data_IF_152195651457
#
_entry.id   IF_152195651457
#
_cell.length_a   1.000
_cell.length_b   1.000
_cell.length_c   1.000
_cell.angle_alpha   90.00
_cell.angle_beta   90.00
_cell.angle_gamma   90.00
#
_symmetry.space_group_name_H-M   'P 1'
#
loop_
_entity.id
_entity.type
_entity.pdbx_description
1 polymer ?
#
# COMPACT_ATOMS: atom_id res chain seq x y z
N UNK A 1 15.02 14.22 8.24
CA UNK A 1 13.35 13.20 7.86
C UNK A 1 12.47 14.49 6.70
N UNK A 2 12.27 13.74 6.22
CA UNK A 2 11.16 14.67 5.26
C UNK A 2 9.93 14.03 5.03
N UNK A 3 9.09 14.95 5.12
CA UNK A 3 7.56 14.65 5.36
C UNK A 3 7.07 15.13 4.22
N UNK A 4 6.41 14.27 3.14
CA UNK A 4 5.70 14.10 1.79
C UNK A 4 4.35 14.18 2.33
N UNK A 5 3.47 15.28 1.18
CA UNK A 5 2.05 14.90 1.40
C UNK A 5 2.02 13.91 -0.43
N UNK A 6 1.21 12.84 -0.23
CA UNK A 6 1.37 11.54 -1.05
C UNK A 6 0.12 11.78 -1.47
N UNK A 7 -1.09 12.88 -0.93
CA UNK A 7 -2.65 13.07 -1.40
C UNK A 7 -3.29 11.89 -0.97
N UNK A 8 -5.13 11.86 -1.42
CA UNK A 8 -5.60 11.60 -0.94
C UNK A 8 -5.90 9.59 -1.70
N UNK A 9 -6.26 9.08 -0.79
CA UNK A 9 -6.30 7.86 -1.00
C UNK A 9 -7.28 7.34 -1.71
N UNK A 10 -7.03 6.85 -3.16
CA UNK A 10 -8.15 6.66 -3.74
C UNK A 10 -8.68 5.13 -3.70
N UNK A 11 -10.29 5.22 -3.35
CA UNK A 11 -11.16 4.21 -2.81
C UNK A 11 -11.82 3.41 -3.84
N UNK A 12 -12.20 4.29 -4.63
CA UNK A 12 -13.70 4.17 -6.11
C UNK A 12 -12.47 2.72 -6.48
N UNK A 13 -13.42 1.78 -6.81
CA UNK A 13 -13.64 0.45 -7.84
C UNK A 13 -13.39 1.27 -8.95
N UNK A 14 -13.95 2.28 -9.82
CA UNK A 14 -14.07 2.87 -10.77
C UNK A 14 -12.64 3.72 -11.37
N UNK A 15 -11.89 3.61 -10.10
CA UNK A 15 -10.56 4.48 -10.56
C UNK A 15 -9.59 3.35 -10.71
N UNK A 16 -9.86 2.78 -9.67
CA UNK A 16 -8.42 1.60 -9.84
C UNK A 16 -9.53 0.40 -10.52
N UNK A 17 -8.01 -0.16 -11.32
CA UNK A 17 -8.98 -0.95 -12.26
C UNK A 17 -9.51 -2.27 -11.68
N UNK A 18 -10.74 -2.85 -11.45
CA UNK A 18 -11.41 -3.62 -10.72
C UNK A 18 -12.48 -4.07 -11.36
N UNK A 19 -12.38 -5.71 -11.60
CA UNK A 19 -13.35 -6.12 -11.99
C UNK A 19 -14.55 -6.57 -10.77
N UNK A 20 -15.55 -5.16 -10.23
CA UNK A 20 -16.86 -5.32 -9.03
C UNK A 20 -17.59 -4.69 -9.67
N UNK A 21 -18.93 -5.13 -8.81
CA UNK A 21 -20.25 -4.24 -8.72
C UNK A 21 -20.10 -3.05 -7.63
N UNK A 22 -19.20 -3.52 -6.55
CA UNK A 22 -18.95 -2.73 -5.28
C UNK A 22 -18.13 -1.32 -6.12
N UNK A 23 -18.42 -0.07 -5.32
CA UNK A 23 -17.97 1.17 -5.40
C UNK A 23 -16.63 0.92 -4.47
N UNK A 24 -16.31 0.08 -3.26
CA UNK A 24 -14.87 0.34 -2.80
C UNK A 24 -14.98 -1.81 -2.64
N UNK A 25 -13.27 -1.99 -3.00
CA UNK A 25 -13.15 -2.86 -2.24
C UNK A 25 -12.25 -3.05 -0.96
N UNK A 26 -12.91 -2.94 0.29
CA UNK A 26 -12.54 -3.22 1.59
C UNK A 26 -12.43 -4.42 1.86
N UNK A 27 -11.49 -4.85 2.95
CA UNK A 27 -11.53 -5.95 3.54
C UNK A 27 -12.42 -7.52 2.82
N UNK A 28 -12.39 -7.55 1.64
CA UNK A 28 -13.26 -8.38 0.37
C UNK A 28 -12.46 -9.91 0.39
N UNK A 29 -13.23 -10.85 0.68
CA UNK A 29 -12.47 -12.19 1.13
C UNK A 29 -12.38 -12.56 -0.64
N UNK A 30 -10.84 -13.05 -0.70
CA UNK A 30 -10.61 -13.08 -2.15
C UNK A 30 -9.84 -14.63 -2.01
N UNK A 31 -10.26 -15.62 -2.58
CA UNK A 31 -9.69 -17.11 -2.84
C UNK A 31 -8.97 -16.78 -3.56
N UNK A 32 -7.39 -17.33 -2.99
CA UNK A 32 -5.96 -17.41 -4.02
C UNK A 32 -5.77 -18.46 -3.14
N UNK A 33 -5.64 -19.86 -4.80
CA UNK A 33 -5.32 -20.98 -4.14
C UNK A 33 -6.15 -22.06 -3.20
N UNK A 34 -5.14 -22.56 -1.98
CA UNK A 34 -5.45 -23.17 -1.03
C UNK A 34 -6.29 -21.94 0.53
N UNK A 35 -6.06 -20.66 0.07
CA UNK A 35 -6.34 -19.59 1.02
C UNK A 35 -7.45 -18.82 0.74
N UNK A 36 -8.22 -18.08 1.40
CA UNK A 36 -8.83 -16.84 1.39
C UNK A 36 -8.24 -15.44 2.13
N UNK A 37 -7.81 -14.32 1.23
CA UNK A 37 -7.50 -13.15 1.83
C UNK A 37 -8.26 -12.43 1.58
N UNK A 38 -8.20 -11.57 2.76
CA UNK A 38 -9.49 -10.48 3.19
C UNK A 38 -8.33 -9.44 2.67
N UNK A 39 -8.59 -9.14 1.38
CA UNK A 39 -7.86 -7.37 0.79
C UNK A 39 -9.02 -6.55 0.23
N UNK A 40 -7.91 -5.54 0.92
CA UNK A 40 -8.55 -3.84 0.24
C UNK A 40 -7.27 -3.39 -0.93
N UNK A 41 -8.11 -2.41 -1.40
CA UNK A 41 -8.03 -1.96 -2.86
C UNK A 41 -7.98 -0.39 -2.62
N UNK A 42 -6.47 0.04 -3.50
CA UNK A 42 -6.26 1.54 -2.76
C UNK A 42 -5.64 2.07 -4.30
N UNK A 43 -5.65 3.05 -4.66
CA UNK A 43 -4.54 3.39 -5.89
C UNK A 43 -3.68 5.23 -5.24
N UNK A 44 -2.76 5.10 -5.70
CA UNK A 44 -2.09 6.56 -5.56
C UNK A 44 -2.01 6.60 -6.72
N UNK A 45 -2.83 6.68 -8.04
CA UNK A 45 -2.32 6.46 -9.17
C UNK A 45 -1.72 5.26 -9.68
N UNK A 46 -1.40 4.11 -9.46
CA UNK A 46 -0.89 2.96 -9.19
C UNK A 46 -2.10 2.47 -8.78
N UNK A 47 -2.44 0.81 -9.08
CA UNK A 47 -3.38 -0.31 -8.12
C UNK A 47 -1.92 -0.75 -7.18
N UNK A 48 -3.26 -0.68 -5.98
CA UNK A 48 -2.55 -1.55 -4.70
C UNK A 48 -3.72 -2.31 -4.20
N UNK A 49 -2.81 -3.58 -3.61
CA UNK A 49 -3.75 -3.97 -2.66
C UNK A 49 -3.11 -4.77 -1.53
N UNK A 50 -3.63 -4.47 -0.41
CA UNK A 50 -3.06 -4.88 0.79
C UNK A 50 -4.32 -5.76 1.53
N UNK A 51 -3.20 -6.51 2.31
CA UNK A 51 -4.19 -7.63 3.44
C UNK A 51 -3.16 -7.81 4.46
N UNK A 52 -3.81 -7.95 5.78
CA UNK A 52 -3.64 -8.98 6.66
C UNK A 52 -2.81 -10.21 6.84
N UNK A 53 -2.19 -10.75 7.33
CA UNK A 53 -1.88 -11.93 7.43
C UNK A 53 -1.37 -11.98 8.95
N UNK A 54 -1.33 -13.31 9.79
CA UNK A 54 -0.82 -13.58 10.78
C UNK A 54 0.66 -13.60 11.03
N UNK A 55 1.41 -14.10 10.15
CA UNK A 55 2.64 -13.52 9.96
C UNK A 55 3.25 -13.98 8.70
N UNK A 56 4.23 -13.09 8.17
CA UNK A 56 4.82 -12.66 6.98
C UNK A 56 5.74 -13.67 6.84
N UNK A 57 6.13 -14.08 7.68
CA UNK A 57 7.70 -14.73 7.86
C UNK A 57 7.19 -16.26 7.86
N UNK A 58 5.82 -16.69 8.08
CA UNK A 58 5.63 -18.03 7.74
C UNK A 58 5.06 -18.00 6.00
N UNK A 59 4.59 -17.07 5.55
CA UNK A 59 3.71 -17.10 4.10
C UNK A 59 4.62 -17.09 3.00
N UNK A 60 4.20 -17.76 2.01
CA UNK A 60 5.21 -18.10 0.64
C UNK A 60 4.59 -16.65 0.22
N UNK A 61 5.36 -16.00 0.60
CA UNK A 61 4.80 -14.39 -0.37
C UNK A 61 5.20 -14.53 -1.34
N UNK A 62 6.35 -14.71 -2.18
CA UNK A 62 6.13 -15.01 -3.62
C UNK A 62 4.98 -15.51 -4.53
N UNK A 63 4.59 -16.87 -3.90
CA UNK A 63 4.02 -17.80 -4.35
C UNK A 63 2.85 -16.90 -4.28
N UNK A 64 1.86 -16.60 -3.17
CA UNK A 64 0.58 -15.79 -3.03
C UNK A 64 0.93 -14.41 -3.87
N UNK A 65 1.91 -13.84 -3.58
CA UNK A 65 1.90 -12.51 -4.43
C UNK A 65 1.63 -12.14 -5.97
N UNK A 66 2.14 -13.43 -6.28
CA UNK A 66 2.74 -13.40 -7.82
C UNK A 66 1.03 -14.51 -8.59
N UNK A 67 0.47 -14.84 -7.61
CA UNK A 67 -1.09 -15.29 -7.93
C UNK A 67 -1.83 -13.90 -7.80
N UNK A 68 -2.08 -12.94 -6.93
CA UNK A 68 -2.99 -12.14 -6.69
C UNK A 68 -2.64 -11.32 -7.66
N UNK A 69 -1.48 -10.67 -7.97
CA UNK A 69 -0.54 -9.35 -9.17
C UNK A 69 -1.46 -10.40 -10.32
N UNK A 70 -1.50 -11.40 -10.75
CA UNK A 70 -1.85 -12.11 -11.82
C UNK A 70 -3.65 -12.19 -12.16
N UNK A 71 -4.02 -11.76 -11.23
CA UNK A 71 -5.08 -12.49 -11.46
C UNK A 71 -6.38 -11.89 -11.93
N UNK A 72 -6.16 -11.47 -13.12
CA UNK A 72 -7.00 -10.74 -14.24
C UNK A 72 -8.59 -10.57 -13.75
N UNK A 73 -9.20 -11.66 -13.47
CA UNK A 73 -10.58 -11.85 -13.37
C UNK A 73 -11.21 -10.73 -11.85
N UNK A 74 -10.23 -10.29 -10.70
CA UNK A 74 -10.56 -9.09 -10.73
C UNK A 74 -9.37 -7.66 -10.45
N UNK A 75 -8.12 -8.21 -10.91
CA UNK A 75 -7.45 -6.91 -11.27
C UNK A 75 -7.23 -7.03 -12.66
N UNK A 76 -8.19 -6.68 -13.53
CA UNK A 76 -7.69 -6.89 -15.13
C UNK A 76 -6.60 -5.89 -15.45
N UNK A 77 -5.50 -5.15 -14.88
CA UNK A 77 -4.25 -4.16 -15.44
C UNK A 77 -3.33 -5.21 -13.89
N UNK A 78 -3.41 -5.81 -13.70
CA UNK A 78 -2.77 -6.23 -12.17
C UNK A 78 -2.56 -5.16 -11.49
N UNK A 79 -2.08 -5.62 -9.83
CA UNK A 79 -2.13 -4.76 -8.75
C UNK A 79 -0.70 -5.15 -8.40
N UNK A 80 0.06 -4.27 -7.45
CA UNK A 80 1.13 -4.18 -6.77
C UNK A 80 0.49 -4.59 -5.04
N UNK A 81 0.94 -5.93 -4.46
CA UNK A 81 0.40 -7.00 -3.91
C UNK A 81 1.53 -6.21 -2.41
N UNK A 82 0.52 -6.09 -1.44
CA UNK A 82 1.37 -5.50 0.22
C UNK A 82 0.59 -7.15 1.10
N UNK A 83 1.68 -7.47 1.75
CA UNK A 83 1.20 -8.51 2.86
C UNK A 83 1.68 -7.64 4.13
N UNK A 84 0.99 -7.68 4.95
CA UNK A 84 1.36 -6.81 6.22
C UNK A 84 1.08 -7.79 7.39
N UNK A 85 1.64 -8.04 8.57
CA UNK A 85 1.71 -8.30 9.90
C UNK A 85 1.68 -7.37 10.75
N UNK A 86 0.23 -7.51 11.42
CA UNK A 86 0.04 -6.53 13.14
C UNK A 86 0.71 -7.17 13.60
N UNK A 87 1.78 -6.84 14.61
CA UNK A 87 2.41 -6.84 15.46
C UNK A 87 2.36 -5.56 16.13
N UNK A 88 1.61 -5.37 17.40
CA UNK A 88 1.22 -4.67 18.54
C UNK A 88 2.25 -3.62 18.99
N UNK A 89 2.29 -2.46 18.18
CA UNK A 89 3.28 -1.33 18.73
C UNK A 89 3.99 -0.97 17.52
N UNK A 90 4.33 -2.18 16.07
CA UNK A 90 5.24 -2.08 14.83
C UNK A 90 4.17 -2.52 14.18
N UNK A 91 4.02 -2.21 12.95
CA UNK A 91 4.33 -3.23 11.36
C UNK A 91 4.91 -3.29 10.37
N UNK A 92 5.35 -4.41 9.98
CA UNK A 92 6.69 -4.53 9.17
C UNK A 92 6.18 -4.75 7.70
N UNK A 93 6.94 -4.01 6.86
CA UNK A 93 6.26 -4.27 5.32
C UNK A 93 7.62 -3.89 4.64
N UNK A 94 8.12 -4.90 3.51
CA UNK A 94 9.17 -4.57 2.53
C UNK A 94 9.02 -3.35 1.65
N UNK A 95 9.88 -2.54 1.98
CA UNK A 95 10.81 -1.17 1.32
C UNK A 95 10.19 -0.57 0.16
N UNK A 96 8.39 -0.34 0.32
CA UNK A 96 7.79 0.58 -0.55
C UNK A 96 6.75 1.70 0.21
N UNK A 97 7.12 2.71 -0.10
CA UNK A 97 6.36 4.06 0.38
C UNK A 97 4.66 3.93 0.17
N UNK A 98 4.29 3.60 -0.92
CA UNK A 98 2.84 3.73 -1.51
C UNK A 98 2.56 2.16 -0.76
N UNK A 99 3.25 1.27 -0.58
CA UNK A 99 3.19 -0.16 -0.01
C UNK A 99 2.55 -0.08 0.85
N UNK A 100 3.44 0.80 1.78
CA UNK A 100 3.00 1.13 3.34
C UNK A 100 1.90 2.05 3.89
N UNK A 101 1.88 3.21 2.88
CA UNK A 101 0.53 4.10 2.90
C UNK A 101 -0.29 3.00 2.47
N UNK A 102 -0.31 2.44 1.44
CA UNK A 102 -1.61 1.26 1.31
C UNK A 102 -2.15 0.22 2.83
N UNK A 103 -0.88 -0.25 3.16
CA UNK A 103 -1.13 -1.01 4.58
C UNK A 103 -1.93 0.03 5.44
N UNK A 104 -2.02 0.79 5.59
CA UNK A 104 -1.94 1.71 6.74
C UNK A 104 -3.56 1.95 6.70
N UNK A 105 -3.76 3.00 5.21
CA UNK A 105 -5.34 2.96 4.55
C UNK A 105 -6.25 1.63 5.32
N UNK A 106 -5.33 0.35 5.03
CA UNK A 106 -6.15 -0.88 4.70
C UNK A 106 -6.62 -0.52 6.50
N UNK A 107 -5.42 -1.13 7.57
CA UNK A 107 -5.67 -0.64 9.08
C UNK A 107 -6.35 0.30 9.45
N UNK A 108 -6.38 1.14 9.08
CA UNK A 108 -7.68 2.19 9.47
C UNK A 108 -8.67 1.71 9.12
N UNK A 109 -9.10 1.52 7.62
CA UNK A 109 -10.87 1.10 7.39
C UNK A 109 -11.00 -0.55 7.95
N UNK A 110 -10.17 -0.86 8.12
CA UNK A 110 -10.37 -2.30 9.14
C UNK A 110 -10.40 -2.34 10.74
N UNK A 111 -10.21 -0.84 11.28
CA UNK A 111 -10.25 -0.71 12.54
C UNK A 111 -9.34 -0.99 13.23
N UNK A 112 -7.52 -1.46 13.01
CA UNK A 112 -6.70 -2.57 12.84
C UNK A 112 -6.22 -0.68 13.85
N UNK A 113 -5.90 0.08 13.22
CA UNK A 113 -5.30 1.38 13.62
C UNK A 113 -5.42 2.51 13.83
N UNK A 114 -4.70 3.80 14.42
CA UNK A 114 -5.02 4.63 14.37
C UNK A 114 -5.10 5.76 13.26
N UNK A 115 -5.27 7.20 13.15
CA UNK A 115 -4.97 7.89 11.61
C UNK A 115 -3.79 8.21 11.90
N UNK A 116 -2.98 8.01 12.67
CA UNK A 116 -1.21 7.70 12.64
C UNK A 116 -0.50 7.00 13.30
N UNK A 117 0.10 6.34 12.38
CA UNK A 117 1.10 5.26 12.94
C UNK A 117 2.14 5.09 11.86
N UNK A 118 3.47 4.69 12.94
CA UNK A 118 5.05 4.33 12.85
C UNK A 118 4.48 2.90 12.10
N UNK A 119 5.04 2.65 11.01
CA UNK A 119 5.31 1.15 10.07
C UNK A 119 6.81 1.11 10.30
N UNK A 120 7.15 -0.07 10.41
CA UNK A 120 8.59 -0.68 10.30
C UNK A 120 8.48 -1.02 9.27
N UNK A 121 9.92 -1.15 8.71
CA UNK A 121 10.53 -1.90 7.17
C UNK A 121 11.86 -1.86 7.53
N UNK A 122 12.19 -2.95 6.27
CA UNK A 122 13.57 -3.07 6.36
C UNK A 122 14.70 -1.56 6.44
N UNK A 123 14.18 -0.99 5.12
CA UNK A 123 14.71 0.65 5.01
C UNK A 123 14.47 1.53 5.75
N UNK A 124 13.63 1.39 7.24
CA UNK A 124 13.72 2.23 8.31
C UNK A 124 11.97 2.37 8.45
N UNK A 125 11.78 3.12 9.62
CA UNK A 125 10.43 3.20 10.40
C UNK A 125 9.73 4.77 9.19
N UNK A 126 8.72 4.48 8.96
CA UNK A 126 8.34 5.45 8.36
C UNK A 126 6.64 6.10 9.01
N UNK A 127 7.08 7.16 9.86
CA UNK A 127 5.59 7.52 10.72
C UNK A 127 4.79 7.66 9.27
N UNK A 128 3.28 7.27 9.37
CA UNK A 128 2.16 7.77 8.56
C UNK A 128 0.92 8.23 9.02
N UNK A 129 0.41 9.29 8.31
CA UNK A 129 -0.76 10.48 9.07
C UNK A 129 -1.77 10.22 8.23
N UNK A 130 -2.66 9.97 8.37
CA UNK A 130 -4.01 10.04 7.10
C UNK A 130 -4.78 11.04 7.83
N UNK A 131 -4.58 12.63 7.57
CA UNK A 131 -5.13 13.65 8.11
C UNK A 131 -7.08 14.06 7.85
N UNK A 132 -8.06 14.16 8.81
CA UNK A 132 -9.04 13.99 8.55
C UNK A 132 -10.14 15.08 7.94
N UNK A 133 -9.06 16.21 8.18
CA UNK A 133 -9.30 17.45 7.42
C UNK A 133 -9.20 17.57 5.83
N UNK A 134 -8.46 17.02 5.52
CA UNK A 134 -7.58 17.30 4.23
C UNK A 134 -7.88 16.16 3.41
N UNK A 135 -7.82 14.90 3.86
CA UNK A 135 -8.14 14.06 3.76
C UNK A 135 -7.00 12.99 3.08
N UNK A 136 -5.63 14.09 3.02
CA UNK A 136 -4.26 13.53 2.35
C UNK A 136 -3.89 12.99 3.86
N UNK A 137 -2.88 11.98 2.97
CA UNK A 137 -2.03 10.77 3.55
C UNK A 137 -0.74 10.98 3.57
N UNK A 138 0.19 11.43 4.42
CA UNK A 138 1.51 12.25 5.05
C UNK A 138 1.77 10.86 5.51
N UNK A 139 3.45 10.99 4.34
CA UNK A 139 4.76 10.22 5.24
C UNK A 139 5.70 11.21 5.20
N UNK A 140 6.14 10.50 6.78
CA UNK A 140 7.95 11.71 6.71
C UNK A 140 8.68 10.15 7.38
N UNK A 141 9.88 10.14 6.77
CA UNK A 141 10.54 9.61 7.14
C UNK A 141 12.35 9.44 6.89
N UNK A 142 13.47 9.18 7.56
CA UNK A 142 14.53 8.98 6.77
C UNK A 142 14.87 9.65 5.30
N UNK A 143 16.12 10.32 5.38
CA UNK A 143 16.30 10.86 4.36
C UNK A 143 17.73 11.62 4.17
N UNK A 144 17.89 10.77 3.07
CA UNK A 144 20.14 11.12 2.88
C UNK A 144 20.59 11.16 1.50
N UNK A 145 21.10 12.42 1.46
CA UNK A 145 21.72 12.73 -0.02
C UNK A 145 22.71 11.56 -0.47
N UNK A 146 22.48 10.55 -1.56
CA UNK A 146 23.44 9.66 -2.02
C UNK A 146 24.36 10.53 -2.51
N UNK A 147 23.99 11.30 -3.91
CA UNK A 147 24.85 12.40 -4.85
C UNK A 147 23.98 13.27 -5.07
N UNK A 148 25.13 14.18 -5.53
CA UNK A 148 23.88 15.35 -6.53
C UNK A 148 24.64 15.39 -7.64
N UNK A 149 23.40 15.92 -8.98
CA UNK A 149 23.86 15.44 -10.55
C UNK A 149 23.39 16.80 -11.16
N UNK A 150 24.30 17.08 -12.12
CA UNK A 150 23.47 18.53 -13.33
C UNK A 150 23.11 17.42 -14.27
N UNK A 151 21.93 17.79 -15.15
CA UNK A 151 21.25 17.23 -16.21
C UNK A 151 20.87 18.41 -17.16
N UNK A 152 21.11 18.57 -18.23
CA UNK A 152 20.77 19.18 -19.10
C UNK A 152 18.96 19.29 -19.47
N UNK A 153 18.36 19.71 -18.65
CA UNK A 153 17.11 20.26 -18.95
C UNK A 153 16.45 20.15 -20.69
N UNK A 154 16.65 20.76 -21.66
CA UNK A 154 16.95 21.09 -22.71
C UNK A 154 16.14 20.11 -23.63
N UNK A 155 16.68 18.58 -23.72
CA UNK A 155 15.88 17.43 -24.12
C UNK A 155 14.85 16.61 -23.35
N UNK A 156 14.34 17.27 -22.04
CA UNK A 156 13.46 16.88 -20.77
C UNK A 156 12.17 17.41 -20.83
N UNK A 157 12.25 19.03 -21.40
CA UNK A 157 11.16 19.88 -21.37
C UNK A 157 10.33 20.33 -23.15
N UNK A 158 10.14 19.17 -23.45
CA UNK A 158 9.26 19.25 -24.53
C UNK A 158 7.60 18.92 -24.50
#
# INVERSE_FOLDING_TARGET
NIRADIGEPRLSTKVIPINTEMDTFVDQPVQVLDRTFHITAVSWGNPHCAMFVDSVAELDVEKYGKEIEHMTSIFPNKTNVTFTEFVRGTGETIGCGTGCATAVVTAILTGKCDRKVTVEQIGGPLLIEWDEKTNHLFMTGPSHTVFEAEIDASHILK
#
